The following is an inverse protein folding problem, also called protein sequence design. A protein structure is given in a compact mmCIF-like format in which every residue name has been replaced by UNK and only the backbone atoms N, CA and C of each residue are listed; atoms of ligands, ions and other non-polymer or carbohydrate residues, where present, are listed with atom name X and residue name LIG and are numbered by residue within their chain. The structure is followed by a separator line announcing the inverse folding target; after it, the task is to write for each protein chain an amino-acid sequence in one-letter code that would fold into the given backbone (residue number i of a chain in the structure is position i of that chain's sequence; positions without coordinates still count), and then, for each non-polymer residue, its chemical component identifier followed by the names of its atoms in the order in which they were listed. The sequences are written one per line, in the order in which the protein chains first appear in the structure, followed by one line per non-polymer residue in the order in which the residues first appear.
data_IF_029034553092
#
_entry.id   IF_029034553092
#
_cell.length_a   1.000
_cell.length_b   1.000
_cell.length_c   1.000
_cell.angle_alpha   90.00
_cell.angle_beta   90.00
_cell.angle_gamma   90.00
#
_symmetry.space_group_name_H-M   'P 1'
#
loop_
_entity.id
_entity.type
_entity.pdbx_description
1 polymer ?
#
# COMPACT_ATOMS: atom_id res chain seq x y z
N UNK A 1 -11.53 -16.11 -2.63
CA UNK A 1 -9.88 -16.68 -2.41
C UNK A 1 -9.47 -18.05 -1.53
N UNK A 2 -10.69 -18.24 -0.54
CA UNK A 2 -10.46 -19.85 0.13
C UNK A 2 -11.15 -20.60 -0.31
N UNK A 3 -12.11 -20.58 -1.12
CA UNK A 3 -13.34 -21.22 -2.11
C UNK A 3 -12.86 -21.57 -3.30
N UNK A 4 -11.63 -21.00 -3.65
CA UNK A 4 -10.85 -21.00 -5.43
C UNK A 4 -9.71 -21.64 -5.16
N UNK A 5 -8.92 -21.86 -4.20
CA UNK A 5 -7.66 -22.00 -4.07
C UNK A 5 -7.69 -23.38 -3.06
N UNK A 6 -8.73 -24.06 -2.79
CA UNK A 6 -8.60 -24.95 -1.79
C UNK A 6 -7.56 -24.64 -0.75
N UNK A 7 -7.06 -23.34 0.05
CA UNK A 7 -6.18 -23.39 0.93
C UNK A 7 -7.08 -23.44 2.04
N UNK A 8 -6.22 -24.08 3.04
CA UNK A 8 -6.48 -24.20 3.94
C UNK A 8 -6.00 -22.98 5.14
N UNK A 9 -6.62 -22.43 5.92
CA UNK A 9 -6.69 -20.96 6.40
C UNK A 9 -5.28 -20.56 7.23
N UNK A 10 -4.45 -21.24 7.62
CA UNK A 10 -3.06 -21.10 7.28
C UNK A 10 -2.28 -20.66 6.38
N UNK A 11 -2.84 -20.82 4.89
CA UNK A 11 -1.67 -20.49 4.29
C UNK A 11 -2.07 -19.09 3.84
N UNK A 12 -3.47 -18.44 4.44
CA UNK A 12 -3.91 -17.06 4.13
C UNK A 12 -3.38 -16.01 5.69
N UNK A 13 -2.51 -17.05 6.74
CA UNK A 13 -2.24 -16.31 7.76
C UNK A 13 -0.13 -16.29 7.23
N UNK A 14 0.01 -17.04 6.77
CA UNK A 14 1.72 -17.08 6.36
C UNK A 14 1.90 -16.02 5.26
N UNK A 15 0.67 -15.65 4.02
CA UNK A 15 0.60 -14.87 2.99
C UNK A 15 0.76 -13.45 4.21
N UNK A 16 -0.29 -12.94 4.80
CA UNK A 16 0.20 -12.03 5.98
C UNK A 16 1.12 -11.78 6.56
N UNK A 17 1.41 -12.58 7.37
CA UNK A 17 2.51 -12.59 8.34
C UNK A 17 3.36 -11.99 7.33
N UNK A 18 4.02 -12.86 5.86
CA UNK A 18 5.34 -12.29 5.52
C UNK A 18 4.92 -10.93 5.01
N UNK A 19 3.76 -10.63 4.69
CA UNK A 19 4.09 -8.97 4.30
C UNK A 19 4.28 -7.99 5.30
N UNK A 20 3.73 -8.35 6.60
CA UNK A 20 3.91 -7.55 8.00
C UNK A 20 5.94 -7.64 8.21
N UNK A 21 6.20 -8.88 8.19
CA UNK A 21 7.54 -8.84 8.21
C UNK A 21 8.07 -7.87 7.69
N UNK A 22 7.74 -7.93 6.27
CA UNK A 22 8.70 -7.10 5.32
C UNK A 22 8.19 -5.99 5.22
N UNK A 23 7.17 -5.45 5.72
CA UNK A 23 6.83 -4.08 6.36
C UNK A 23 7.68 -3.78 7.34
N UNK A 24 7.85 -4.30 8.57
CA UNK A 24 8.38 -4.19 9.84
C UNK A 24 9.90 -3.92 9.25
N UNK A 25 10.30 -4.56 8.69
CA UNK A 25 12.10 -4.68 8.57
C UNK A 25 12.55 -3.76 7.44
N UNK A 26 11.65 -3.36 6.70
CA UNK A 26 11.95 -2.14 5.22
C UNK A 26 11.38 -1.20 5.71
N UNK A 27 10.57 -0.55 6.65
CA UNK A 27 10.42 0.61 7.81
C UNK A 27 11.46 1.39 7.86
N UNK A 28 11.90 0.87 9.01
CA UNK A 28 13.71 2.16 9.02
C UNK A 28 14.05 2.18 7.52
N UNK A 29 14.36 1.47 6.90
CA UNK A 29 15.32 1.34 5.78
C UNK A 29 15.19 2.70 5.19
N UNK A 30 13.90 2.66 4.54
CA UNK A 30 12.86 3.48 3.84
C UNK A 30 12.99 4.85 4.51
N UNK A 31 12.80 4.93 5.80
CA UNK A 31 13.27 6.33 6.17
C UNK A 31 14.25 6.76 6.88
N UNK A 32 15.28 6.04 6.99
CA UNK A 32 17.27 6.55 6.66
C UNK A 32 16.92 7.02 5.51
N UNK A 33 16.47 6.39 4.72
CA UNK A 33 16.47 6.57 2.97
C UNK A 33 15.97 7.27 2.93
N UNK A 34 14.52 8.24 3.76
CA UNK A 34 14.07 8.84 3.30
C UNK A 34 14.70 10.33 3.34
N UNK A 35 15.37 10.46 4.66
CA UNK A 35 16.02 11.82 5.05
C UNK A 35 17.65 12.11 3.84
N UNK A 36 17.74 10.66 3.84
CA UNK A 36 19.08 11.09 2.56
C UNK A 36 18.82 11.53 1.17
N UNK A 37 17.86 11.14 0.79
CA UNK A 37 16.88 11.04 -0.59
C UNK A 37 15.77 12.06 -0.65
N UNK A 38 15.47 12.77 -1.78
CA UNK A 38 14.26 13.28 -2.00
C UNK A 38 13.18 12.65 -1.49
N UNK A 39 12.31 13.29 -0.98
CA UNK A 39 11.32 12.46 0.20
C UNK A 39 10.16 12.11 -0.94
N UNK A 40 10.02 13.14 -2.00
CA UNK A 40 8.77 13.21 -2.39
C UNK A 40 9.48 11.86 -3.40
N UNK A 41 10.21 11.58 -4.57
CA UNK A 41 11.22 11.05 -5.28
C UNK A 41 10.59 9.45 -5.04
N UNK A 42 10.77 9.00 -3.81
CA UNK A 42 10.99 7.86 -2.59
C UNK A 42 9.60 7.89 -2.56
N UNK A 43 8.56 8.42 -1.89
CA UNK A 43 7.61 8.18 -2.17
C UNK A 43 6.63 7.71 -3.26
N UNK A 44 6.93 8.68 -4.59
CA UNK A 44 6.47 8.20 -5.74
C UNK A 44 6.88 6.80 -6.40
N UNK A 45 7.89 6.54 -5.75
CA UNK A 45 8.79 5.12 -6.30
C UNK A 45 8.09 3.65 -5.08
N UNK A 46 7.61 4.54 -3.81
CA UNK A 46 7.23 3.28 -3.15
C UNK A 46 5.47 3.08 -3.53
N UNK A 47 4.95 4.02 -3.59
CA UNK A 47 3.40 4.16 -4.23
C UNK A 47 3.41 3.23 -5.49
N UNK A 48 4.59 3.71 -5.96
CA UNK A 48 4.65 2.88 -7.99
C UNK A 48 4.58 1.65 -8.00
N UNK A 49 5.77 1.46 -7.07
CA UNK A 49 5.93 -0.55 -6.69
C UNK A 49 4.66 -1.34 -5.98
N UNK A 50 4.45 -0.31 -5.05
CA UNK A 50 3.14 -1.22 -4.52
C UNK A 50 2.04 -0.78 -5.19
N UNK A 51 1.20 -0.13 -6.38
CA UNK A 51 0.69 -0.39 -6.94
C UNK A 51 0.75 -1.24 -8.50
N UNK A 52 2.11 -1.30 -8.99
CA UNK A 52 2.53 -2.17 -9.94
C UNK A 52 2.13 -3.69 -9.17
N UNK A 53 2.97 -3.67 -8.09
CA UNK A 53 2.76 -5.41 -7.42
C UNK A 53 1.33 -5.56 -7.01
N UNK A 54 0.61 -4.76 -6.44
CA UNK A 54 -1.02 -4.95 -6.26
C UNK A 54 -1.82 -5.48 -7.68
N UNK A 55 -1.36 -4.88 -9.05
CA UNK A 55 -1.69 -5.39 -10.32
C UNK A 55 -1.56 -6.48 -10.32
N UNK A 56 -0.20 -6.50 -10.48
CA UNK A 56 0.69 -7.93 -10.63
C UNK A 56 0.21 -9.07 -10.04
N UNK A 57 0.06 -8.94 -8.70
CA UNK A 57 -0.83 -10.17 -7.69
C UNK A 57 -2.84 -10.38 -8.09
N UNK A 58 -3.10 -9.39 -8.87
CA UNK A 58 -4.13 -9.80 -9.57
C UNK A 58 -4.41 -10.59 -10.58
N UNK A 59 -3.29 -11.06 -10.93
CA UNK A 59 -3.18 -12.02 -12.27
C UNK A 59 -2.33 -13.21 -12.02
N UNK A 60 -1.93 -13.72 -10.73
CA UNK A 60 -1.44 -14.64 -10.44
C UNK A 60 -2.14 -15.45 -9.52
N UNK A 61 -2.08 -16.43 -10.14
CA UNK A 61 -3.21 -18.25 -9.38
C UNK A 61 -2.00 -18.72 -8.66
N UNK A 62 -0.31 -18.58 -8.74
CA UNK A 62 0.34 -19.72 -8.29
C UNK A 62 0.94 -19.07 -6.66
N UNK A 63 1.03 -19.93 -5.76
CA UNK A 63 1.27 -19.69 -4.42
C UNK A 63 2.85 -19.03 -4.20
N UNK A 64 3.66 -19.53 -4.50
CA UNK A 64 4.65 -19.11 -4.79
C UNK A 64 4.83 -17.60 -5.27
N UNK A 65 4.19 -17.46 -6.27
CA UNK A 65 4.93 -15.88 -7.06
C UNK A 65 3.85 -15.53 -5.94
N UNK A 66 2.80 -15.64 -5.34
CA UNK A 66 2.05 -14.82 -4.33
C UNK A 66 2.57 -14.58 -3.31
N UNK A 67 3.33 -15.45 -2.86
CA UNK A 67 4.11 -14.95 -1.36
C UNK A 67 5.35 -13.79 -2.09
N UNK A 68 5.88 -14.13 -3.37
CA UNK A 68 7.02 -13.11 -3.85
C UNK A 68 6.54 -11.64 -3.81
N UNK A 69 5.39 -11.92 -4.51
CA UNK A 69 4.95 -10.62 -4.75
C UNK A 69 4.32 -9.92 -3.96
N UNK A 70 3.90 -10.40 -2.32
CA UNK A 70 3.17 -10.01 -1.44
C UNK A 70 4.44 -9.49 -0.29
N UNK A 71 5.61 -9.88 -0.38
CA UNK A 71 6.53 -9.93 0.33
C UNK A 71 7.31 -8.81 -0.65
N UNK A 72 7.21 -8.21 -2.01
CA UNK A 72 7.74 -7.03 -2.40
C UNK A 72 6.32 -5.77 -2.31
N UNK A 73 5.11 -6.32 -1.86
CA UNK A 73 4.28 -5.57 -1.66
C UNK A 73 4.28 -5.07 0.05
N UNK A 74 4.50 -5.85 1.61
CA UNK A 74 4.92 -5.09 2.14
C UNK A 74 6.29 -4.16 2.18
N UNK A 75 7.59 -4.55 1.29
CA UNK A 75 8.23 -3.54 1.20
C UNK A 75 7.54 -2.18 0.64
N UNK A 76 7.40 -2.08 0.12
CA UNK A 76 6.51 -1.02 -0.81
C UNK A 76 6.29 -0.06 -0.03
N UNK A 77 4.95 -0.70 1.09
CA UNK A 77 4.30 -0.45 1.83
C UNK A 77 5.02 0.08 3.11
N UNK A 78 5.75 -0.72 3.01
CA UNK A 78 6.71 0.29 4.31
C UNK A 78 7.19 1.42 4.19
N UNK A 79 8.09 1.91 3.10
CA UNK A 79 8.38 3.77 2.57
C UNK A 79 7.27 4.50 2.65
N UNK A 80 5.62 4.25 2.99
CA UNK A 80 4.97 5.00 2.69
C UNK A 80 4.41 5.81 4.13
N UNK A 81 4.54 4.81 5.36
CA UNK A 81 4.49 5.57 6.64
C UNK A 81 5.87 6.48 7.21
N UNK A 82 7.00 6.29 6.93
CA UNK A 82 7.88 6.99 7.30
C UNK A 82 8.09 8.05 6.38
N UNK A 83 8.00 8.24 5.51
CA UNK A 83 8.22 9.49 4.48
C UNK A 83 7.03 10.13 4.38
N UNK A 84 5.21 9.81 4.37
CA UNK A 84 4.40 10.15 4.90
C UNK A 84 4.59 11.56 6.40
N UNK A 85 5.22 10.65 7.38
CA UNK A 85 5.15 11.32 8.47
C UNK A 85 6.36 12.50 8.54
N UNK A 86 7.30 12.23 7.86
CA UNK A 86 8.38 12.82 7.57
C UNK A 86 7.88 14.13 7.06
N UNK A 87 7.15 14.16 5.94
CA UNK A 87 6.88 15.13 5.12
C UNK A 87 5.82 16.14 6.07
N UNK A 88 4.64 15.29 6.77
CA UNK A 88 4.15 15.73 7.62
C UNK A 88 4.85 17.10 8.77
N UNK A 89 5.34 16.26 9.22
CA UNK A 89 6.26 16.49 10.29
C UNK A 89 7.38 18.04 9.70
N UNK A 90 7.19 18.12 8.63
CA UNK A 90 8.24 19.46 8.47
C UNK A 90 6.77 20.10 7.92
N UNK A 91 5.63 19.91 7.37
CA UNK A 91 4.68 20.75 6.51
C UNK A 91 3.70 21.11 8.23
N UNK A 92 3.63 20.46 9.02
CA UNK A 92 2.81 20.61 10.18
C UNK A 92 3.99 21.62 10.75
N UNK A 93 2.95 23.30 12.00
CA UNK A 93 3.57 23.95 12.81
C UNK A 93 3.83 22.68 14.20
N UNK A 94 4.64 23.40 15.02
CA UNK A 94 4.86 22.36 16.15
C UNK A 94 3.72 22.24 17.15
N UNK A 95 2.53 22.85 17.13
CA UNK A 95 1.98 22.88 17.95
C UNK A 95 0.36 22.14 17.46
N UNK A 96 0.50 21.85 15.90
CA UNK A 96 -0.98 21.41 15.74
C UNK A 96 -0.47 19.85 14.90
N UNK A 97 1.50 19.42 14.98
CA UNK A 97 1.57 18.30 14.74
C UNK A 97 0.61 17.19 14.82
N UNK A 98 0.09 16.79 16.45
CA UNK A 98 -0.77 15.94 16.55
C UNK A 98 -2.00 15.86 16.17
N UNK A 99 -2.55 16.93 15.78
CA UNK A 99 -3.81 17.19 15.04
C UNK A 99 -3.45 16.42 13.65
N UNK A 100 -2.11 17.34 12.90
CA UNK A 100 -2.27 16.50 11.56
C UNK A 100 -1.96 14.75 11.29
N UNK A 101 -1.10 14.33 12.46
CA UNK A 101 -1.00 12.88 12.67
C UNK A 101 -2.27 12.32 12.73
N UNK A 102 -3.54 12.79 13.46
CA UNK A 102 -4.58 12.32 13.91
C UNK A 102 -5.37 12.40 12.49
N UNK A 103 -5.59 13.22 12.23
CA UNK A 103 -6.02 13.56 10.76
C UNK A 103 -5.67 12.26 9.32
N UNK A 104 -4.16 12.34 9.49
CA UNK A 104 -3.47 11.04 8.52
C UNK A 104 -4.60 9.82 8.77
N UNK A 105 -4.17 9.92 10.24
CA UNK A 105 -4.59 8.30 11.07
C UNK A 105 -6.01 8.22 10.69
N UNK A 106 -7.03 9.14 10.81
CA UNK A 106 -8.76 8.94 10.30
C UNK A 106 -8.53 8.87 8.68
N UNK A 107 -7.87 9.36 7.86
CA UNK A 107 -8.19 8.76 6.42
C UNK A 107 -7.84 7.57 6.20
N UNK A 108 -6.64 6.84 6.87
CA UNK A 108 -6.13 5.77 6.89
C UNK A 108 -7.25 4.71 7.53
N UNK A 109 -7.63 5.29 8.68
CA UNK A 109 -9.07 4.04 9.08
C UNK A 109 -9.92 3.43 8.04
N UNK A 110 -10.74 5.26 7.45
CA UNK A 110 -11.54 5.08 6.60
C UNK A 110 -11.24 4.90 5.40
N UNK A 111 -9.83 4.80 5.45
CA UNK A 111 -9.47 4.14 4.10
C UNK A 111 -9.12 2.88 3.81
N UNK A 112 -9.22 2.25 4.82
CA UNK A 112 -9.25 0.39 5.23
C UNK A 112 -10.58 -0.05 5.75
N UNK A 113 -11.19 0.91 5.88
CA UNK A 113 -12.72 0.51 6.29
C UNK A 113 -13.28 0.42 4.62
N UNK A 114 -13.34 1.25 4.53
CA UNK A 114 -13.69 1.92 2.72
C UNK A 114 -13.61 0.25 1.98
N UNK A 115 -12.02 0.40 1.86
CA UNK A 115 -11.33 -0.68 0.99
C UNK A 115 -11.78 -2.23 1.33
N UNK A 116 -11.92 -2.51 2.70
CA UNK A 116 -12.84 -3.49 3.04
C UNK A 116 -13.83 -3.77 2.98
N UNK A 117 -14.78 -3.01 3.41
CA UNK A 117 -16.53 -2.58 2.74
C UNK A 117 -16.50 -3.42 1.36
N UNK A 118 -15.74 -2.18 0.49
CA UNK A 118 -15.93 -2.42 -1.01
C UNK A 118 -15.49 -4.05 -1.46
N UNK A 119 -14.34 -4.45 -1.09
CA UNK A 119 -13.69 -5.41 -1.42
C UNK A 119 -14.33 -6.94 -1.31
N UNK A 120 -14.46 -6.79 -0.32
CA UNK A 120 -15.71 -7.38 0.57
C UNK A 120 -17.02 -8.07 0.31
N UNK A 121 -17.64 -7.00 -0.38
CA UNK A 121 -19.26 -6.73 -0.84
C UNK A 121 -19.05 -6.89 -2.68
N UNK A 122 -18.00 -6.56 -3.03
CA UNK A 122 -17.48 -6.97 -4.78
C UNK A 122 -16.44 -8.24 -4.92
N UNK A 123 -16.25 -8.75 -3.84
CA UNK A 123 -15.22 -9.65 -3.79
C UNK A 123 -16.13 -11.25 -4.24
N UNK A 124 -17.29 -10.99 -3.45
CA UNK A 124 -18.51 -12.01 -4.24
C UNK A 124 -18.58 -12.54 -5.77
N UNK A 125 -19.38 -10.92 -5.77
CA UNK A 125 -19.92 -10.67 -7.56
C UNK A 125 -18.98 -10.73 -8.25
N UNK A 126 -19.41 -11.69 -9.26
CA UNK A 126 -19.09 -12.10 -11.03
C UNK A 126 -19.01 -11.35 -11.71
N UNK A 127 -18.26 -10.63 -12.48
CA UNK A 127 -18.23 -9.49 -13.03
C UNK A 127 -17.53 -10.05 -14.64
N UNK A 128 -18.95 -10.67 -15.44
CA UNK A 128 -18.52 -12.05 -16.67
C UNK A 128 -17.89 -12.55 -16.18
N UNK A 129 -16.71 -12.57 -16.82
CA UNK A 129 -15.36 -14.65 -16.49
C UNK A 129 -14.78 -13.82 -15.09
N UNK A 130 -14.55 -12.78 -15.08
CA UNK A 130 -13.68 -12.50 -13.81
C UNK A 130 -14.02 -12.52 -12.40
N UNK A 131 -13.62 -13.24 -11.36
CA UNK A 131 -13.73 -12.82 -10.21
C UNK A 131 -13.80 -11.18 -9.40
N UNK A 132 -14.69 -10.89 -8.70
CA UNK A 132 -14.49 -9.17 -8.39
C UNK A 132 -13.61 -9.01 -7.54
N UNK A 133 -12.94 -9.87 -6.52
CA UNK A 133 -11.73 -9.90 -5.83
C UNK A 133 -10.07 -9.44 -6.71
N UNK A 134 -10.04 -9.89 -8.08
CA UNK A 134 -9.37 -10.00 -9.19
C UNK A 134 -9.56 -7.93 -9.71
N UNK A 135 -10.82 -7.27 -9.85
CA UNK A 135 -10.76 -6.36 -10.62
C UNK A 135 -10.92 -5.37 -9.02
N UNK A 136 -10.99 -5.76 -7.78
CA UNK A 136 -11.15 -4.99 -6.75
C UNK A 136 -9.33 -4.42 -6.87
N UNK A 137 -8.37 -5.51 -6.68
CA UNK A 137 -6.37 -5.56 -6.68
C UNK A 137 -6.44 -4.48 -7.93
N UNK A 138 -6.92 -4.89 -9.06
CA UNK A 138 -6.79 -3.95 -10.35
C UNK A 138 -6.96 -2.52 -10.06
N UNK A 139 -8.44 -2.12 -9.53
CA UNK A 139 -8.67 -0.73 -9.55
C UNK A 139 -7.70 -0.12 -7.95
N UNK A 140 -7.73 -0.71 -7.35
CA UNK A 140 -6.92 -0.51 -6.09
C UNK A 140 -5.55 -0.43 -6.46
N UNK A 141 -4.89 -1.20 -7.27
CA UNK A 141 -3.54 -0.58 -7.54
C UNK A 141 -3.16 0.33 -9.16
N UNK A 142 -4.59 0.60 -9.47
CA UNK A 142 -4.43 1.57 -10.61
C UNK A 142 -5.09 3.19 -10.08
N UNK A 143 -5.65 3.44 -8.73
CA UNK A 143 -5.69 4.39 -8.25
C UNK A 143 -4.13 4.64 -7.26
N UNK A 144 -3.68 3.95 -6.74
CA UNK A 144 -2.18 3.71 -6.46
C UNK A 144 -1.25 4.61 -7.67
N UNK A 145 -1.23 4.08 -8.40
CA UNK A 145 -0.45 4.51 -9.49
C UNK A 145 -0.91 6.33 -9.96
N UNK A 146 -2.09 6.23 -10.44
CA UNK A 146 -2.45 8.03 -9.94
C UNK A 146 -1.88 8.51 -8.59
N UNK A 147 -2.41 8.10 -7.68
CA UNK A 147 -1.84 8.85 -6.41
C UNK A 147 -0.30 9.13 -6.98
N UNK A 148 0.39 8.09 -7.23
CA UNK A 148 1.57 8.31 -7.37
C UNK A 148 2.07 9.20 -8.44
N UNK A 149 1.10 9.07 -9.84
CA UNK A 149 1.26 10.55 -10.69
C UNK A 149 0.85 11.86 -10.10
N UNK A 150 0.07 11.81 -9.43
CA UNK A 150 -0.31 12.99 -8.74
C UNK A 150 0.95 13.84 -7.55
N UNK A 151 1.38 12.59 -7.03
CA UNK A 151 1.93 13.21 -5.95
C UNK A 151 4.07 13.70 -6.61
N UNK A 152 3.78 13.04 -7.99
CA UNK A 152 4.79 13.49 -9.12
C UNK A 152 4.90 14.87 -9.46
N UNK A 153 3.24 14.93 -9.45
CA UNK A 153 3.84 16.43 -10.26
C UNK A 153 2.98 17.24 -9.59
N UNK A 154 2.08 17.40 -9.01
CA UNK A 154 1.65 18.11 -7.45
C UNK A 154 2.39 18.85 -6.12
N UNK A 155 3.02 17.83 -5.49
CA UNK A 155 3.86 18.04 -4.72
C UNK A 155 5.18 18.38 -4.90
N UNK A 156 5.40 19.90 -4.91
CA UNK A 156 6.97 20.51 -5.02
C UNK A 156 7.70 20.18 -3.89
N UNK A 157 8.94 19.68 -4.08
CA UNK A 157 9.70 19.57 -3.13
C UNK A 157 9.97 20.80 -2.37
N UNK A 158 10.01 21.14 -0.92
CA UNK A 158 10.63 22.44 -0.18
C UNK A 158 11.97 22.36 -0.48
N UNK A 159 12.10 23.44 -0.77
CA UNK A 159 14.18 23.60 -1.17
C UNK A 159 14.91 23.32 0.30
N UNK A 160 15.54 22.19 0.99
CA UNK A 160 15.81 22.32 2.25
C UNK A 160 16.60 23.18 2.96
#
# INVERSE_FOLDING_TARGET
LETDLNLHPSLLGYITLIQTLMLSLFSPVWGFLSDKYSRKWMLVFGTALWGTATILLANITDLAQILFFRAVNGMALGSVGPISQSILADAAKNEALGFSFGLVQVSSCIGRLLGGVITTSFALQYFGTMRGWRVCFIVVGILSLLLSLIVAVFVEEAPR
#
